data_IF_474731703684
#
_entry.id   IF_474731703684
#
_cell.length_a   1.000
_cell.length_b   1.000
_cell.length_c   1.000
_cell.angle_alpha   90.00
_cell.angle_beta   90.00
_cell.angle_gamma   90.00
#
_symmetry.space_group_name_H-M   'P 1'
#
loop_
_entity.id
_entity.type
_entity.pdbx_description
1 polymer ?
#
# COMPACT_ATOMS: atom_id res chain seq x y z
N UNK A 1 5.21 -40.55 -30.13
CA UNK A 1 5.18 -39.22 -30.37
C UNK A 1 4.97 -38.63 -29.02
N UNK A 2 5.59 -37.84 -28.43
CA UNK A 2 5.99 -37.43 -27.23
C UNK A 2 5.03 -36.40 -26.92
N UNK A 3 4.80 -36.04 -25.26
CA UNK A 3 3.37 -35.09 -25.00
C UNK A 3 4.21 -33.91 -24.54
N UNK A 4 5.37 -33.34 -25.36
CA UNK A 4 5.90 -32.37 -24.91
C UNK A 4 5.96 -31.27 -25.22
N UNK A 5 4.82 -30.83 -25.94
CA UNK A 5 4.26 -29.70 -26.73
C UNK A 5 3.07 -29.00 -26.38
N UNK A 6 2.68 -28.88 -24.70
CA UNK A 6 1.85 -28.59 -23.92
C UNK A 6 2.01 -26.87 -24.07
N UNK A 7 1.47 -26.21 -24.61
CA UNK A 7 2.17 -24.45 -24.75
C UNK A 7 1.88 -24.07 -22.94
N UNK A 8 2.70 -23.05 -22.73
CA UNK A 8 2.91 -23.02 -21.60
C UNK A 8 1.74 -21.78 -20.83
N UNK A 9 -0.03 -22.31 -20.43
CA UNK A 9 -0.74 -21.55 -20.08
C UNK A 9 -0.29 -19.92 -19.56
N UNK A 10 -0.11 -19.45 -20.97
CA UNK A 10 0.32 -17.77 -20.27
C UNK A 10 -1.17 -17.13 -19.27
N UNK A 11 -1.56 -17.75 -18.35
CA UNK A 11 -1.74 -17.13 -17.11
C UNK A 11 -1.94 -16.28 -17.26
N UNK A 12 -2.86 -15.06 -17.26
CA UNK A 12 -3.08 -13.95 -17.47
C UNK A 12 -2.06 -12.77 -17.23
N UNK A 13 -1.17 -12.07 -17.63
CA UNK A 13 -0.22 -11.14 -17.37
C UNK A 13 -1.03 -9.78 -16.57
N UNK A 14 -2.49 -9.83 -17.33
CA UNK A 14 -3.13 -8.72 -16.51
C UNK A 14 -4.43 -9.05 -15.51
N UNK A 15 -4.13 -8.06 -14.23
CA UNK A 15 -5.42 -8.54 -13.57
C UNK A 15 -6.64 -8.53 -13.66
N UNK A 16 -7.33 -9.45 -13.20
CA UNK A 16 -8.80 -9.37 -13.34
C UNK A 16 -9.84 -8.19 -13.34
N UNK A 17 -11.03 -8.21 -14.33
CA UNK A 17 -11.42 -7.00 -13.93
C UNK A 17 -12.30 -6.40 -12.64
N UNK A 18 -12.37 -7.70 -12.02
CA UNK A 18 -12.69 -7.01 -10.52
C UNK A 18 -11.70 -6.67 -9.75
N UNK A 19 -10.43 -7.46 -9.68
CA UNK A 19 -8.97 -6.73 -9.10
C UNK A 19 -8.79 -5.28 -9.58
N UNK A 20 -9.00 -4.56 -10.60
CA UNK A 20 -8.75 -3.55 -10.98
C UNK A 20 -9.87 -2.78 -10.33
N UNK A 21 -11.30 -3.13 -10.47
CA UNK A 21 -12.59 -2.34 -10.26
C UNK A 21 -12.16 -2.05 -8.46
N UNK A 22 -12.25 -3.15 -7.84
CA UNK A 22 -12.17 -3.17 -6.32
C UNK A 22 -10.51 -2.24 -5.91
N UNK A 23 -9.04 -2.88 -6.50
CA UNK A 23 -8.31 -2.10 -6.43
C UNK A 23 -8.52 -0.62 -6.48
N UNK A 24 -9.28 -0.07 -7.77
CA UNK A 24 -9.62 1.47 -7.75
C UNK A 24 -10.72 2.25 -6.67
N UNK A 25 -11.30 1.66 -6.35
CA UNK A 25 -12.21 1.86 -5.21
C UNK A 25 -11.53 1.66 -4.07
N UNK A 26 -10.41 1.07 -3.54
CA UNK A 26 -9.60 0.95 -2.38
C UNK A 26 -8.27 1.90 -2.64
N UNK A 27 -7.97 2.15 -3.53
CA UNK A 27 -7.24 3.48 -3.58
C UNK A 27 -7.42 4.67 -3.32
N UNK A 28 -8.55 4.62 -4.21
CA UNK A 28 -9.13 6.18 -4.05
C UNK A 28 -9.88 5.89 -2.83
N UNK A 29 -10.54 5.56 -2.09
CA UNK A 29 -11.03 5.19 -0.47
C UNK A 29 -9.73 6.05 0.47
N UNK A 30 -8.33 5.19 0.08
CA UNK A 30 -7.34 5.58 0.99
C UNK A 30 -6.45 7.11 0.37
N UNK A 31 -6.78 7.47 -0.51
CA UNK A 31 -6.38 8.56 -1.29
C UNK A 31 -7.29 9.57 -0.24
N UNK A 32 -8.57 9.39 -0.09
CA UNK A 32 -9.33 10.01 0.42
C UNK A 32 -9.03 10.26 1.54
N UNK A 33 -8.58 9.03 2.67
CA UNK A 33 -8.26 9.04 3.66
C UNK A 33 -7.11 10.01 3.84
N UNK A 34 -5.98 9.73 3.08
CA UNK A 34 -4.76 11.16 3.39
C UNK A 34 -5.21 12.38 2.95
N UNK A 35 -5.88 12.32 2.17
CA UNK A 35 -6.51 13.79 1.46
C UNK A 35 -6.84 14.69 3.52
N UNK A 36 -7.92 13.96 3.79
CA UNK A 36 -8.50 14.21 4.82
C UNK A 36 -7.61 14.22 6.48
N UNK A 37 -6.50 13.59 6.47
CA UNK A 37 -5.48 13.40 7.43
C UNK A 37 -4.43 14.52 6.84
N UNK A 38 -4.53 14.58 5.73
CA UNK A 38 -3.35 15.93 5.31
C UNK A 38 -4.06 17.30 6.17
N UNK A 39 -5.40 17.16 5.63
CA UNK A 39 -6.31 18.30 6.18
C UNK A 39 -5.82 18.69 7.33
N UNK A 40 -6.47 17.88 8.28
CA UNK A 40 -6.14 17.43 9.60
C UNK A 40 -4.99 17.96 10.22
N UNK A 41 -4.07 17.84 9.86
CA UNK A 41 -2.54 17.84 10.28
C UNK A 41 -1.95 19.03 9.59
N UNK A 42 -3.01 19.54 9.13
CA UNK A 42 -2.26 21.30 7.76
C UNK A 42 -1.01 20.94 7.10
N UNK A 43 -1.18 19.57 6.22
CA UNK A 43 0.35 19.48 5.69
C UNK A 43 0.01 19.83 4.19
N UNK A 44 0.76 20.81 4.10
CA UNK A 44 0.72 22.07 2.98
C UNK A 44 1.52 21.13 2.02
N UNK A 45 0.89 20.43 0.90
CA UNK A 45 2.36 20.55 -0.06
C UNK A 45 2.29 21.31 -1.11
N UNK A 46 1.07 22.12 -1.44
CA UNK A 46 1.32 23.13 -2.19
C UNK A 46 0.88 23.16 -3.87
N UNK A 47 0.68 23.60 -4.68
CA UNK A 47 0.50 23.34 -5.92
C UNK A 47 1.68 23.29 -6.90
N UNK A 48 2.57 22.56 -6.29
CA UNK A 48 3.06 21.85 -6.79
C UNK A 48 3.50 20.56 -7.46
N UNK A 49 4.12 20.33 -8.49
CA UNK A 49 3.79 18.42 -9.44
C UNK A 49 4.28 17.49 -8.12
N UNK A 50 4.64 17.72 -7.33
CA UNK A 50 4.98 17.18 -5.77
C UNK A 50 3.30 16.38 -5.36
N UNK A 51 2.63 17.15 -5.25
CA UNK A 51 1.12 16.60 -4.73
C UNK A 51 0.88 15.31 -6.43
N UNK A 52 0.82 15.42 -7.63
CA UNK A 52 0.89 14.46 -8.27
C UNK A 52 1.50 12.94 -7.77
N UNK A 53 2.74 13.45 -7.61
CA UNK A 53 3.31 12.03 -6.88
C UNK A 53 2.83 11.60 -5.29
N UNK A 54 2.43 12.34 -4.48
CA UNK A 54 1.58 11.67 -3.75
C UNK A 54 0.62 11.28 -3.50
N UNK A 55 -0.44 12.30 -4.34
CA UNK A 55 -1.56 11.37 -4.88
C UNK A 55 -1.83 10.00 -5.59
N UNK A 56 -1.00 9.95 -6.12
CA UNK A 56 -0.48 8.52 -7.14
C UNK A 56 0.12 7.99 -6.26
N UNK A 57 1.13 8.28 -5.60
CA UNK A 57 1.64 7.11 -4.05
C UNK A 57 0.44 6.88 -2.92
N UNK A 58 -0.69 7.49 -2.76
CA UNK A 58 -1.85 7.37 -1.66
C UNK A 58 -2.75 6.10 -2.63
N UNK A 59 -3.08 7.08 -3.76
CA UNK A 59 -3.84 5.54 -4.69
C UNK A 59 -3.03 4.36 -4.85
N UNK A 60 -2.02 4.48 -5.54
CA UNK A 60 -1.43 3.23 -5.35
C UNK A 60 -1.47 2.13 -4.35
N UNK A 61 -1.06 2.72 -2.56
CA UNK A 61 -1.05 2.15 -1.38
C UNK A 61 -2.40 1.42 -1.09
N UNK A 62 -3.75 2.24 -1.55
CA UNK A 62 -4.56 1.46 -1.26
C UNK A 62 -5.14 0.47 -2.85
N UNK A 63 -4.67 0.54 -3.60
CA UNK A 63 -5.25 -0.39 -4.65
C UNK A 63 -4.09 -1.26 -5.05
N UNK A 64 -3.25 -1.22 -4.99
CA UNK A 64 -2.39 -2.47 -5.29
C UNK A 64 -2.21 -3.57 -3.69
N UNK A 65 -2.24 -3.49 -2.72
CA UNK A 65 -2.87 -4.50 -1.58
C UNK A 65 -4.07 -4.93 -2.01
N UNK A 66 -5.04 -4.35 -2.51
CA UNK A 66 -6.77 -4.79 -2.18
C UNK A 66 -6.55 -5.56 -3.87
N UNK A 67 -6.18 -4.62 -4.70
CA UNK A 67 -6.47 -6.38 -6.12
C UNK A 67 -5.31 -7.73 -5.72
N UNK A 68 -4.04 -7.41 -4.74
CA UNK A 68 -3.65 -8.56 -4.55
C UNK A 68 -4.33 -9.35 -3.35
N UNK A 69 -5.08 -9.14 -2.71
CA UNK A 69 -6.13 -9.68 -2.01
C UNK A 69 -7.40 -10.40 -2.71
N UNK A 70 -8.00 -9.08 -3.56
CA UNK A 70 -9.07 -9.73 -4.47
C UNK A 70 -8.59 -11.09 -5.31
N UNK A 71 -7.45 -11.12 -6.18
CA UNK A 71 -6.52 -11.89 -7.21
C UNK A 71 -6.28 -13.30 -6.45
N UNK A 72 -5.15 -13.02 -5.07
CA UNK A 72 -4.93 -13.98 -4.71
C UNK A 72 -4.98 -14.15 -3.30
N UNK A 73 -5.96 -13.85 -2.30
CA UNK A 73 -6.53 -13.41 -1.18
C UNK A 73 -4.94 -13.45 -0.36
N UNK A 74 -4.16 -12.67 -0.50
CA UNK A 74 -2.95 -12.27 -0.06
C UNK A 74 -3.41 -11.30 1.44
N UNK A 75 -3.43 -11.50 1.83
CA UNK A 75 -3.45 -11.00 3.56
C UNK A 75 -2.46 -9.12 3.90
N UNK A 76 -1.26 -10.61 3.99
CA UNK A 76 -0.19 -9.54 3.96
C UNK A 76 0.04 -8.09 3.84
N UNK A 77 -0.22 -7.95 2.22
CA UNK A 77 0.04 -6.47 1.45
C UNK A 77 -0.76 -5.56 2.38
N UNK A 78 -2.08 -5.57 2.71
CA UNK A 78 -2.80 -5.24 3.08
C UNK A 78 -2.74 -4.54 4.61
N UNK A 79 -2.15 -5.31 5.47
CA UNK A 79 -2.18 -4.85 6.70
C UNK A 79 -0.22 -4.11 7.10
N UNK A 80 0.37 -4.95 6.30
CA UNK A 80 1.73 -3.98 6.14
C UNK A 80 1.47 -2.42 5.47
N UNK A 81 0.31 -1.56 4.55
CA UNK A 81 -0.03 -0.67 4.39
C UNK A 81 -0.79 -0.06 5.84
N UNK A 82 -1.53 -0.57 6.03
CA UNK A 82 -2.67 -0.27 7.18
C UNK A 82 -2.08 0.06 8.68
N UNK A 83 -0.81 -0.75 9.28
CA UNK A 83 -0.22 -0.50 9.80
C UNK A 83 0.90 0.48 9.71
N UNK A 84 1.72 1.08 8.65
CA UNK A 84 2.14 2.24 8.29
C UNK A 84 1.63 3.45 7.75
N UNK A 85 0.64 3.17 7.75
CA UNK A 85 -0.53 4.32 8.06
C UNK A 85 -0.85 4.63 9.72
N UNK A 86 -0.86 3.55 9.96
CA UNK A 86 -1.66 4.19 11.32
C UNK A 86 -0.48 4.59 12.21
N UNK A 87 0.79 3.78 12.00
CA UNK A 87 1.89 4.16 12.90
C UNK A 87 2.22 5.51 12.67
N UNK A 88 2.62 5.95 11.28
CA UNK A 88 2.63 7.26 10.62
C UNK A 88 1.82 8.76 11.20
N UNK A 89 0.36 8.46 11.59
CA UNK A 89 -0.32 9.22 11.22
C UNK A 89 -0.67 9.00 13.11
N UNK A 90 0.03 8.48 14.05
CA UNK A 90 -0.12 8.55 15.23
C UNK A 90 0.77 9.08 15.64
N UNK A 91 2.23 8.69 14.94
CA UNK A 91 3.35 8.98 15.02
C UNK A 91 3.33 10.93 15.15
N UNK A 92 2.95 11.07 14.45
CA UNK A 92 2.49 12.41 13.68
C UNK A 92 1.53 13.20 14.61
N UNK A 93 0.58 12.84 15.48
CA UNK A 93 -0.45 13.14 16.13
C UNK A 93 0.45 13.50 17.59
N UNK A 94 1.31 12.39 18.25
CA UNK A 94 1.96 12.01 19.36
C UNK A 94 2.71 12.59 19.86
N UNK A 95 3.05 13.41 18.55
CA UNK A 95 4.40 14.92 18.49
C UNK A 95 3.91 16.18 17.97
N UNK A 96 2.86 16.24 17.18
CA UNK A 96 2.22 17.37 16.61
C UNK A 96 1.40 18.33 17.21
N UNK A 97 0.63 17.07 17.86
CA UNK A 97 -0.86 17.42 18.74
C UNK A 97 -1.22 17.25 19.54
N UNK A 98 -0.91 15.63 20.22
CA UNK A 98 -0.99 15.58 21.43
C UNK A 98 -0.42 16.38 22.91
N UNK A 99 0.98 16.85 22.37
CA UNK A 99 1.86 17.49 23.82
C UNK A 99 1.84 18.65 23.72
N UNK A 100 1.63 19.47 25.14
CA UNK A 100 1.74 21.19 24.95
C UNK A 100 2.29 21.64 24.87
N UNK A 101 3.84 21.22 24.30
CA UNK A 101 5.04 21.96 23.71
C UNK A 101 5.34 21.19 22.30
N UNK A 102 5.33 21.94 21.36
CA UNK A 102 5.25 21.60 19.81
C UNK A 102 6.86 21.89 19.63
N UNK A 103 8.10 20.79 19.46
CA UNK A 103 8.91 20.83 18.72
C UNK A 103 9.06 21.53 17.67
N UNK A 104 10.11 22.09 17.58
CA UNK A 104 10.20 22.56 16.41
C UNK A 104 10.79 21.51 15.35
N UNK A 105 9.88 21.82 13.88
CA UNK A 105 10.47 20.54 12.83
C UNK A 105 11.58 20.55 12.50
N UNK A 106 12.19 19.68 12.35
CA UNK A 106 13.50 18.76 12.35
C UNK A 106 13.53 18.51 10.13
N UNK A 107 12.16 18.18 9.82
CA UNK A 107 11.75 17.65 8.79
C UNK A 107 10.72 17.27 8.54
N UNK A 108 10.04 16.45 7.50
CA UNK A 108 8.71 16.12 7.51
C UNK A 108 7.96 15.34 8.71
N UNK A 109 6.62 14.93 8.78
CA UNK A 109 5.69 14.71 9.99
C UNK A 109 6.00 12.77 9.78
N UNK A 110 6.29 12.03 11.14
CA UNK A 110 5.85 10.33 10.90
C UNK A 110 5.00 10.57 9.41
N UNK A 111 3.73 11.09 9.05
CA UNK A 111 3.05 11.16 7.74
C UNK A 111 3.26 11.11 6.58
N UNK A 112 4.01 12.69 7.08
CA UNK A 112 4.90 13.30 5.96
C UNK A 112 5.73 12.58 5.20
N UNK A 113 6.71 11.47 6.12
CA UNK A 113 7.40 10.47 5.81
C UNK A 113 6.85 9.42 4.84
N UNK A 114 5.83 9.07 5.38
CA UNK A 114 4.56 8.19 4.96
C UNK A 114 4.65 8.27 3.09
N UNK A 115 3.78 9.76 3.32
CA UNK A 115 3.64 10.12 2.01
C UNK A 115 4.77 9.62 1.15
N UNK A 116 5.94 10.58 1.60
CA UNK A 116 7.18 10.52 0.52
C UNK A 116 7.38 9.49 0.08
N UNK A 117 7.81 8.74 0.94
CA UNK A 117 8.12 7.04 0.77
C UNK A 117 7.63 6.05 0.71
N UNK A 118 6.76 6.48 0.10
CA UNK A 118 5.38 5.69 -0.43
C UNK A 118 5.97 4.43 -1.52
N UNK A 119 6.89 4.66 -2.05
CA UNK A 119 7.26 3.43 -3.18
C UNK A 119 8.27 2.40 -2.05
N UNK A 120 8.86 2.74 -1.30
CA UNK A 120 9.41 1.76 0.09
C UNK A 120 7.80 1.12 0.60
N UNK A 121 7.34 1.57 1.13
CA UNK A 121 5.93 1.33 1.80
C UNK A 121 5.49 -0.12 0.86
N UNK A 122 5.43 0.58 -0.45
CA UNK A 122 4.55 -0.80 -1.45
C UNK A 122 5.82 -1.71 -1.92
N UNK A 123 7.48 -1.24 -2.03
CA UNK A 123 8.28 -2.57 -1.54
C UNK A 123 8.18 -3.41 -0.64
N UNK A 124 7.84 -3.05 0.27
CA UNK A 124 7.93 -3.96 1.63
C UNK A 124 6.06 -4.70 2.09
N UNK A 125 5.03 -4.36 1.22
CA UNK A 125 3.87 -4.74 1.02
C UNK A 125 3.65 -6.01 -0.32
N UNK A 126 4.64 -5.85 -1.01
CA UNK A 126 4.77 -6.94 -2.49
C UNK A 126 6.13 -7.74 -1.60
N UNK A 127 6.86 -7.51 -0.68
CA UNK A 127 7.46 -8.51 -0.04
C UNK A 127 6.89 -9.01 0.93
N UNK A 128 5.91 -8.64 1.90
CA UNK A 128 5.09 -9.60 2.78
C UNK A 128 4.40 -10.56 1.92
N UNK A 129 3.53 -10.23 1.03
CA UNK A 129 2.80 -11.11 -0.04
C UNK A 129 3.25 -11.89 -0.75
N UNK A 130 4.32 -11.50 -0.73
CA UNK A 130 5.55 -12.60 -1.79
C UNK A 130 5.84 -13.93 -0.65
N UNK A 131 6.12 -13.11 0.80
CA UNK A 131 6.39 -14.24 1.85
C UNK A 131 5.00 -15.05 2.26
N UNK A 132 4.44 -14.42 2.46
CA UNK A 132 2.55 -15.16 2.35
C UNK A 132 2.28 -15.89 1.15
N UNK A 133 2.78 -15.71 0.01
CA UNK A 133 2.77 -16.62 -0.81
C UNK A 133 3.21 -17.85 -1.12
N UNK A 134 4.52 -17.68 -1.22
CA UNK A 134 5.47 -18.23 -0.15
C UNK A 134 4.93 -19.78 0.68
N UNK A 135 4.95 -19.05 1.51
CA UNK A 135 4.63 -20.32 2.60
C UNK A 135 2.89 -21.11 2.47
N UNK A 136 2.16 -20.59 1.78
CA UNK A 136 0.83 -20.76 1.45
C UNK A 136 1.03 -22.05 0.72
N UNK A 137 2.23 -21.74 -0.48
CA UNK A 137 2.46 -22.82 -1.58
C UNK A 137 3.31 -23.83 -1.00
N UNK A 138 4.34 -23.75 -0.01
CA UNK A 138 5.06 -24.84 0.78
C UNK A 138 4.02 -25.68 1.42
N UNK A 139 3.21 -25.11 2.24
CA UNK A 139 2.19 -26.03 3.16
C UNK A 139 1.25 -26.87 2.14
N UNK A 140 0.91 -26.34 1.02
CA UNK A 140 0.20 -27.16 0.31
C UNK A 140 1.34 -28.66 -0.25
N UNK A 141 2.36 -27.92 -0.70
CA UNK A 141 3.33 -28.92 -1.38
C UNK A 141 3.42 -30.09 -0.17
N UNK A 142 3.32 -29.86 0.78
CA UNK A 142 3.81 -30.83 2.25
C UNK A 142 2.58 -31.56 2.62
N UNK A 143 1.47 -31.15 2.27
CA UNK A 143 0.21 -31.63 2.83
C UNK A 143 -0.63 -33.09 1.85
N UNK A 144 0.39 -32.95 0.49
CA UNK A 144 0.46 -34.09 -0.67
C UNK A 144 1.32 -34.82 -0.23
#
# INVERSE_FOLDING_TARGET
MSPENAPLSSSSLFPSRRAVGIGLLAGLAHLIVVAALTEWFDLSFGRNPFLVYVAVGALSLGALPAALFVEHRLVAPSIAVALALVASTYGTWSVYVAPETIPTPVGPTPLGWYLIGWVAVVGVALIAGGVEYGIRRAMVARGE
#
